data_IF_199644230368
#
_entry.id   IF_199644230368
#
_cell.length_a   1.000
_cell.length_b   1.000
_cell.length_c   1.000
_cell.angle_alpha   90.00
_cell.angle_beta   90.00
_cell.angle_gamma   90.00
#
_symmetry.space_group_name_H-M   'P 1'
#
loop_
_entity.id
_entity.type
_entity.pdbx_description
1 polymer ?
#
# COMPACT_ATOMS: atom_id res chain seq x y z
N UNK A 1 0.58 2.77 -27.79
CA UNK A 1 0.76 1.79 -26.48
C UNK A 1 2.05 2.88 -25.87
N UNK A 2 1.66 2.69 -24.78
CA UNK A 2 2.48 4.18 -23.71
C UNK A 2 3.92 3.51 -23.47
N UNK A 3 5.00 3.72 -23.77
CA UNK A 3 6.25 3.47 -23.64
C UNK A 3 6.71 3.32 -22.24
N UNK A 4 5.83 3.17 -21.69
CA UNK A 4 6.01 3.33 -19.64
C UNK A 4 5.75 2.21 -19.02
N UNK A 5 4.58 1.43 -19.30
CA UNK A 5 4.75 0.38 -18.56
C UNK A 5 5.84 -0.40 -18.12
N UNK A 6 6.17 -0.07 -17.82
CA UNK A 6 7.51 -1.25 -16.87
C UNK A 6 6.95 -2.79 -16.65
N UNK A 7 7.44 -3.71 -17.40
CA UNK A 7 6.93 -4.92 -16.78
C UNK A 7 6.68 -5.22 -15.10
N UNK A 8 6.01 -4.57 -14.44
CA UNK A 8 5.86 -5.43 -13.02
C UNK A 8 6.07 -6.13 -12.71
N UNK A 9 6.96 -7.26 -12.73
CA UNK A 9 7.24 -8.72 -12.56
C UNK A 9 6.19 -8.88 -11.66
N UNK A 10 4.63 -9.32 -11.83
CA UNK A 10 4.19 -9.90 -11.16
C UNK A 10 4.06 -11.36 -10.24
N UNK A 11 5.37 -11.21 -9.86
CA UNK A 11 5.78 -12.32 -8.94
C UNK A 11 4.08 -13.47 -8.01
N UNK A 12 4.33 -14.16 -8.05
CA UNK A 12 2.98 -14.33 -7.01
C UNK A 12 3.18 -14.36 -5.67
N UNK A 13 4.70 -14.50 -5.16
CA UNK A 13 4.75 -13.93 -3.63
C UNK A 13 5.10 -12.59 -3.26
N UNK A 14 4.20 -11.34 -4.43
CA UNK A 14 4.09 -9.99 -3.85
C UNK A 14 3.40 -10.03 -2.88
N UNK A 15 3.05 -9.36 -1.82
CA UNK A 15 1.72 -9.13 -0.56
C UNK A 15 0.52 -8.49 -1.80
N UNK A 16 -0.22 -9.18 -1.05
CA UNK A 16 -1.65 -8.27 -1.88
C UNK A 16 -1.69 -6.47 -0.86
N UNK A 17 -1.59 -5.82 -1.78
CA UNK A 17 -1.92 -4.12 -0.91
C UNK A 17 -2.95 -3.70 -1.43
N UNK A 18 -3.78 -2.79 -0.40
CA UNK A 18 -4.60 -1.98 -0.42
C UNK A 18 -4.51 -0.36 0.27
N UNK A 19 -5.40 0.47 -0.78
CA UNK A 19 -5.77 1.21 -0.08
C UNK A 19 -7.09 1.51 0.40
N UNK A 20 -6.63 2.47 1.63
CA UNK A 20 -8.35 2.61 2.75
C UNK A 20 -8.33 3.99 2.73
N UNK A 21 -9.83 4.45 3.30
CA UNK A 21 -9.70 5.83 3.81
C UNK A 21 -9.03 7.25 3.26
N UNK A 22 -8.87 6.87 1.47
CA UNK A 22 -8.83 7.89 0.61
C UNK A 22 -10.11 8.34 0.14
N UNK A 23 -9.35 10.15 -0.23
CA UNK A 23 -10.84 10.62 -1.58
C UNK A 23 -11.16 9.93 -2.98
N UNK A 24 -10.44 8.78 -2.87
CA UNK A 24 -10.34 8.47 -4.48
C UNK A 24 -9.87 7.27 -4.44
N UNK A 25 -10.17 6.25 -5.68
CA UNK A 25 -9.28 4.86 -5.60
C UNK A 25 -7.98 4.90 -5.78
N UNK A 26 -7.21 6.09 -5.95
CA UNK A 26 -5.55 6.10 -6.01
C UNK A 26 -5.35 6.77 -4.73
N UNK A 27 -5.97 7.31 -3.86
CA UNK A 27 -5.02 7.50 -2.68
C UNK A 27 -6.00 6.95 -1.29
N UNK A 28 -4.94 6.91 -0.38
CA UNK A 28 -5.52 6.27 1.05
C UNK A 28 -4.07 6.19 1.68
N UNK A 29 -4.71 5.43 2.66
CA UNK A 29 -3.83 4.80 3.77
C UNK A 29 -3.47 3.12 2.89
N UNK A 30 -1.68 3.16 2.94
CA UNK A 30 -1.35 1.52 3.03
C UNK A 30 -1.26 0.84 3.52
N UNK A 31 -2.14 -0.11 3.08
CA UNK A 31 -2.36 -1.15 3.95
C UNK A 31 -1.98 -2.66 2.97
N UNK A 32 -1.01 -3.39 3.62
CA UNK A 32 -0.48 -4.90 2.99
C UNK A 32 -0.79 -6.32 3.82
N UNK A 33 -1.70 -7.34 3.20
CA UNK A 33 -2.06 -8.18 3.38
C UNK A 33 -0.50 -9.08 4.11
N UNK A 34 -0.41 -9.46 5.39
CA UNK A 34 0.97 -9.89 6.26
C UNK A 34 0.21 -11.12 6.95
N UNK A 35 0.66 -12.62 6.65
CA UNK A 35 -0.26 -13.96 7.38
C UNK A 35 -2.19 -13.44 7.79
N UNK A 36 -2.50 -13.77 6.89
CA UNK A 36 -3.91 -13.57 6.29
C UNK A 36 -4.79 -12.11 6.95
N UNK A 37 -3.84 -11.36 7.48
CA UNK A 37 -4.13 -10.07 8.34
C UNK A 37 -4.00 -8.65 7.54
N UNK A 38 -4.64 -7.90 7.09
CA UNK A 38 -4.13 -6.56 6.78
C UNK A 38 -3.55 -5.71 8.01
N UNK A 39 -2.40 -4.85 7.68
CA UNK A 39 -1.75 -4.23 8.06
C UNK A 39 -1.35 -3.03 8.10
N UNK A 40 -1.22 -1.77 8.68
CA UNK A 40 -0.77 -0.81 8.13
C UNK A 40 0.79 -0.87 7.69
N UNK A 41 1.44 -0.26 6.63
CA UNK A 41 3.09 -0.01 6.56
C UNK A 41 3.84 1.25 7.64
N UNK A 42 4.69 0.78 8.72
CA UNK A 42 5.46 1.92 9.27
C UNK A 42 5.85 2.71 8.00
N UNK A 43 5.50 4.04 8.08
CA UNK A 43 6.35 4.96 6.91
C UNK A 43 7.52 5.34 8.41
N UNK A 44 8.32 6.44 7.91
CA UNK A 44 9.44 7.29 8.64
C UNK A 44 8.27 7.86 9.48
N UNK A 45 7.38 8.60 8.86
CA UNK A 45 6.23 9.81 9.98
C UNK A 45 5.70 8.91 10.56
N UNK A 46 5.20 8.05 10.53
CA UNK A 46 4.09 7.01 11.29
C UNK A 46 5.03 7.00 12.54
N UNK A 47 6.10 6.43 12.90
CA UNK A 47 7.16 6.15 13.83
C UNK A 47 7.46 7.48 14.98
N UNK A 48 6.61 8.36 14.67
CA UNK A 48 6.39 9.62 15.34
C UNK A 48 5.26 10.53 15.99
N UNK A 49 4.63 9.17 15.85
CA UNK A 49 3.18 9.70 16.48
C UNK A 49 1.96 10.78 16.01
N UNK A 50 1.77 10.95 14.86
CA UNK A 50 0.96 11.58 14.12
C UNK A 50 -0.03 10.72 12.94
N UNK A 51 -1.10 9.70 13.60
CA UNK A 51 -1.82 9.45 12.51
C UNK A 51 -2.95 8.28 14.02
N UNK A 52 -3.00 8.97 14.65
CA UNK A 52 -3.92 8.32 15.46
C UNK A 52 -5.03 9.91 15.94
N UNK A 53 -5.77 10.56 14.93
CA UNK A 53 -6.78 11.28 15.17
C UNK A 53 -7.94 10.56 14.35
#
# INVERSE_FOLDING_TARGET
>A
MLPYQQMLDYDETRPEFRLIDGPSVRQGKLQVRFRDRWRSVCTQLTKYGEFFR
#
